data_IF_258492706365
#
_entry.id   IF_258492706365
#
_cell.length_a   1.000
_cell.length_b   1.000
_cell.length_c   1.000
_cell.angle_alpha   90.00
_cell.angle_beta   90.00
_cell.angle_gamma   90.00
#
_symmetry.space_group_name_H-M   'P 1'
#
loop_
_entity.id
_entity.type
_entity.pdbx_description
1 polymer ?
#
# COMPACT_ATOMS: atom_id res chain seq x y z
N UNK A 1 7.93 9.85 -12.69
CA UNK A 1 8.52 10.95 -12.03
C UNK A 1 9.68 9.91 -10.64
N UNK A 2 9.31 9.02 -9.81
CA UNK A 2 9.55 8.38 -8.91
C UNK A 2 10.93 7.87 -9.50
N UNK A 3 10.22 6.67 -10.58
CA UNK A 3 11.62 5.62 -11.08
C UNK A 3 12.78 6.82 -11.70
N UNK A 4 12.42 7.71 -11.87
CA UNK A 4 13.51 8.35 -13.01
C UNK A 4 14.78 9.21 -11.68
N UNK A 5 13.65 9.71 -10.68
CA UNK A 5 14.79 10.12 -9.50
C UNK A 5 15.74 8.83 -8.86
N UNK A 6 15.16 7.54 -8.63
CA UNK A 6 15.99 6.69 -8.16
C UNK A 6 16.58 5.67 -9.02
N UNK A 7 16.99 6.70 -10.49
CA UNK A 7 17.67 6.14 -11.21
C UNK A 7 17.42 4.66 -11.69
N UNK A 8 16.12 4.40 -11.34
CA UNK A 8 15.24 2.90 -12.29
C UNK A 8 14.70 3.05 -13.44
N UNK A 9 14.53 2.25 -14.64
CA UNK A 9 13.85 1.72 -15.19
C UNK A 9 13.13 1.20 -15.65
N UNK A 10 12.05 1.03 -15.44
CA UNK A 10 10.75 0.07 -15.43
C UNK A 10 10.12 -0.32 -16.90
N UNK A 11 9.70 -1.34 -17.19
CA UNK A 11 9.05 -1.49 -18.41
C UNK A 11 7.62 -1.19 -17.98
N UNK A 12 6.76 -0.80 -19.26
CA UNK A 12 5.57 -0.40 -19.14
C UNK A 12 4.75 -1.62 -18.17
N UNK A 13 4.73 -2.65 -18.26
CA UNK A 13 4.28 -3.59 -17.75
C UNK A 13 4.45 -3.87 -16.23
N UNK A 14 5.72 -3.95 -15.94
CA UNK A 14 6.11 -3.27 -14.33
C UNK A 14 5.43 -2.08 -13.56
N UNK A 15 5.36 -0.89 -14.52
CA UNK A 15 4.57 0.14 -14.02
C UNK A 15 3.68 -0.09 -13.75
N UNK A 16 2.45 -0.72 -14.48
CA UNK A 16 1.59 -1.07 -14.12
C UNK A 16 1.54 -1.62 -13.14
N UNK A 17 2.15 -2.41 -12.93
CA UNK A 17 1.87 -3.78 -11.76
C UNK A 17 2.26 -2.82 -10.68
N UNK A 18 2.79 -1.98 -10.26
CA UNK A 18 3.46 -0.84 -9.34
C UNK A 18 1.94 0.06 -9.11
N UNK A 19 1.49 0.62 -10.06
CA UNK A 19 0.01 1.26 -9.79
C UNK A 19 -0.74 0.46 -9.42
N UNK A 20 -1.09 -0.42 -10.45
CA UNK A 20 -2.34 -1.55 -9.78
C UNK A 20 -1.87 -2.07 -8.11
N UNK A 21 -0.69 -2.45 -7.49
CA UNK A 21 -0.80 -2.51 -6.32
C UNK A 21 -0.57 -1.53 -5.10
N UNK A 22 -0.09 -0.31 -5.68
CA UNK A 22 -0.21 0.84 -4.79
C UNK A 22 -1.60 1.82 -4.81
N UNK A 23 -2.22 1.01 -5.73
CA UNK A 23 -4.08 1.85 -4.94
C UNK A 23 -4.49 1.64 -3.90
N UNK A 24 -5.47 2.61 -3.02
CA UNK A 24 -5.60 2.92 -1.89
C UNK A 24 -6.60 1.27 -1.73
N UNK A 25 -7.30 0.65 -3.15
CA UNK A 25 -7.76 -0.53 -2.82
C UNK A 25 -7.30 -1.48 -2.65
N UNK A 26 -6.12 -1.90 -3.00
CA UNK A 26 -5.20 -2.63 -3.41
C UNK A 26 -4.78 -3.03 -1.92
N UNK A 27 -3.77 -2.03 -1.29
CA UNK A 27 -3.36 -1.34 0.03
C UNK A 27 -3.91 -1.81 1.24
N UNK A 28 -5.52 -1.05 1.30
CA UNK A 28 -6.50 -1.51 2.07
C UNK A 28 -6.75 -2.96 2.35
N UNK A 29 -7.24 -3.82 1.29
CA UNK A 29 -6.81 -5.47 1.41
C UNK A 29 -5.73 -6.44 1.81
N UNK A 30 -4.75 -5.46 1.46
CA UNK A 30 -3.41 -6.21 1.99
C UNK A 30 -3.16 -6.72 3.25
N UNK A 31 -3.14 -7.35 3.78
CA UNK A 31 -2.61 -7.60 5.45
C UNK A 31 -1.16 -6.92 5.60
N UNK A 32 -0.31 -7.51 4.07
CA UNK A 32 1.18 -6.56 4.87
C UNK A 32 1.09 -5.07 4.90
N UNK A 33 0.28 -4.28 3.94
CA UNK A 33 0.24 -3.15 4.10
C UNK A 33 -1.02 -2.05 4.86
N UNK A 34 -2.04 -3.32 5.50
CA UNK A 34 -3.21 -2.31 5.78
C UNK A 34 -3.00 -2.48 7.79
N UNK A 35 -2.01 -2.80 7.96
CA UNK A 35 -1.58 -3.17 9.41
C UNK A 35 -2.87 -3.77 10.08
N UNK A 36 -3.61 -5.23 9.52
CA UNK A 36 -4.27 -5.61 10.30
C UNK A 36 -3.82 -6.81 11.55
N UNK A 37 -2.52 -6.82 11.11
CA UNK A 37 -1.28 -7.79 11.87
C UNK A 37 -0.63 -7.29 13.15
N UNK A 38 -1.14 -5.79 13.15
CA UNK A 38 -0.63 -4.97 14.19
C UNK A 38 -1.18 -5.72 15.56
N UNK A 39 -0.60 -5.95 16.91
CA UNK A 39 -1.02 -6.24 18.03
C UNK A 39 -1.98 -5.27 18.55
N UNK A 40 -2.73 -5.46 19.09
CA UNK A 40 -3.83 -4.41 19.80
C UNK A 40 -3.49 -3.50 20.20
N UNK A 41 -2.73 -3.75 20.99
CA UNK A 41 -2.29 -2.54 21.84
C UNK A 41 -1.57 -1.38 21.39
N UNK A 42 -1.03 -1.84 20.41
CA UNK A 42 -0.35 -0.94 18.98
C UNK A 42 -1.25 -0.31 18.57
N UNK A 43 -2.17 -1.08 18.13
CA UNK A 43 -3.44 -0.23 16.76
C UNK A 43 -4.76 -1.22 17.37
N UNK A 44 -5.54 -0.40 17.84
CA UNK A 44 -7.08 -0.77 17.93
C UNK A 44 -7.60 -1.13 17.08
N UNK A 45 -7.79 -1.43 15.61
CA UNK A 45 -8.27 -1.43 14.52
C UNK A 45 -9.96 -1.65 14.95
N UNK A 46 -10.54 -1.67 15.72
CA UNK A 46 -11.77 -1.72 16.00
C UNK A 46 -12.98 -0.64 15.94
N UNK A 47 -11.68 0.48 16.60
CA UNK A 47 -12.03 2.14 16.50
C UNK A 47 -11.54 2.32 15.22
N UNK A 48 -11.56 1.26 14.09
CA UNK A 48 -11.36 2.19 12.65
C UNK A 48 -10.51 1.26 12.29
N UNK A 49 -10.32 1.21 10.68
CA UNK A 49 -9.18 0.60 9.55
C UNK A 49 -7.94 1.79 9.70
N UNK A 50 -6.60 1.42 9.33
CA UNK A 50 -5.74 2.30 9.50
C UNK A 50 -6.10 3.20 8.16
N UNK A 51 -5.95 2.19 7.18
CA UNK A 51 -6.19 2.97 5.74
C UNK A 51 -7.98 3.28 5.72
N UNK A 52 -8.32 4.21 6.36
CA UNK A 52 -9.61 4.96 6.26
C UNK A 52 -10.01 5.40 5.29
N UNK A 53 -9.39 6.60 4.59
CA UNK A 53 -9.67 7.35 3.18
C UNK A 53 -9.02 7.37 2.16
N UNK A 54 -8.79 7.11 1.05
CA UNK A 54 -7.52 7.39 0.55
C UNK A 54 -8.17 7.07 -0.98
#
# INVERSE_FOLDING_TARGET
>A
RVCSFLGRRLSPEALDGVVANATFGAMSRNPMSNFSLSPLFILDLRRGPFLRKG
#
